data_IF_666977718845
#
_entry.id   IF_666977718845
#
_cell.length_a   1.000
_cell.length_b   1.000
_cell.length_c   1.000
_cell.angle_alpha   90.00
_cell.angle_beta   90.00
_cell.angle_gamma   90.00
#
_symmetry.space_group_name_H-M   'P 1'
#
loop_
_entity.id
_entity.type
_entity.pdbx_description
1 polymer ?
#
# COMPACT_ATOMS: atom_id res chain seq x y z
N UNK A 1 -26.52 0.78 -5.74
CA UNK A 1 -25.33 0.97 -6.05
C UNK A 1 -25.78 -0.62 -5.82
N UNK A 2 -25.68 -1.50 -6.68
CA UNK A 2 -25.97 -2.65 -5.94
C UNK A 2 -23.89 -3.21 -5.89
N UNK A 3 -23.76 -4.14 -4.25
CA UNK A 3 -22.76 -4.56 -3.73
C UNK A 3 -22.83 -6.43 -3.26
N UNK A 4 -22.19 -6.79 -3.57
CA UNK A 4 -22.24 -8.40 -3.06
C UNK A 4 -20.70 -8.82 -2.80
N UNK A 5 -20.25 -10.00 -1.81
CA UNK A 5 -19.16 -10.32 -1.46
C UNK A 5 -19.03 -11.93 -2.11
N UNK A 6 -19.97 -12.33 -2.62
CA UNK A 6 -19.74 -13.54 -3.07
C UNK A 6 -20.49 -13.26 -4.71
N UNK A 7 -20.52 -14.58 -5.62
CA UNK A 7 -21.01 -14.51 -7.14
C UNK A 7 -21.67 -15.47 -7.22
N UNK A 8 -23.16 -15.63 -6.03
CA UNK A 8 -24.00 -16.08 -6.51
C UNK A 8 -25.21 -16.13 -6.84
N UNK A 9 -26.21 -17.02 -7.46
CA UNK A 9 -27.66 -16.45 -7.80
C UNK A 9 -28.37 -16.07 -6.69
N UNK A 10 -28.28 -16.43 -5.32
CA UNK A 10 -28.87 -15.53 -4.57
C UNK A 10 -28.44 -14.20 -3.95
N UNK A 11 -27.02 -14.30 -4.02
CA UNK A 11 -26.59 -12.96 -3.48
C UNK A 11 -26.72 -11.69 -4.23
N UNK A 12 -26.98 -12.58 -6.17
CA UNK A 12 -26.89 -11.38 -6.56
C UNK A 12 -28.43 -10.63 -6.77
N UNK A 13 -29.34 -11.74 -7.11
CA UNK A 13 -30.24 -11.44 -7.04
C UNK A 13 -31.17 -10.68 -5.76
N UNK A 14 -30.57 -10.83 -4.40
CA UNK A 14 -30.55 -10.00 -2.68
C UNK A 14 -30.04 -8.59 -3.44
N UNK A 15 -28.72 -8.52 -3.74
CA UNK A 15 -28.18 -6.83 -4.20
C UNK A 15 -29.06 -6.41 -4.68
N UNK A 16 -29.51 -6.90 -5.98
CA UNK A 16 -30.36 -5.88 -6.78
C UNK A 16 -31.49 -5.64 -6.61
N UNK A 17 -32.41 -6.28 -5.58
CA UNK A 17 -33.56 -5.98 -5.07
C UNK A 17 -33.39 -4.62 -3.68
N UNK A 18 -31.85 -4.80 -3.33
CA UNK A 18 -31.60 -3.97 -2.28
C UNK A 18 -30.53 -3.29 -2.67
N UNK A 19 -30.77 -1.92 -3.45
CA UNK A 19 -29.48 -1.38 -3.87
C UNK A 19 -28.73 -0.50 -2.27
N UNK A 20 -27.58 -0.20 -2.53
CA UNK A 20 -27.25 1.09 -1.40
C UNK A 20 -27.16 2.22 -2.01
N UNK A 21 -26.80 3.36 -1.32
CA UNK A 21 -26.87 4.73 -2.05
C UNK A 21 -25.00 4.52 -1.99
N UNK A 22 -24.21 5.58 -2.58
CA UNK A 22 -23.14 5.61 -2.32
C UNK A 22 -22.47 6.49 -1.31
N UNK A 23 -21.22 5.49 -0.73
CA UNK A 23 -20.95 5.61 0.28
C UNK A 23 -19.90 6.79 0.28
N UNK A 24 -20.21 8.08 0.59
CA UNK A 24 -18.93 8.92 0.39
C UNK A 24 -17.93 9.19 0.69
N UNK A 25 -18.20 8.33 1.64
CA UNK A 25 -16.60 8.24 3.06
C UNK A 25 -15.69 7.42 2.15
N UNK A 26 -16.18 6.16 1.70
CA UNK A 26 -15.30 5.44 0.95
C UNK A 26 -14.52 5.99 -0.45
N UNK A 27 -15.48 6.88 -1.20
CA UNK A 27 -14.86 7.69 -2.17
C UNK A 27 -13.70 8.73 -1.87
N UNK A 28 -14.10 9.18 -0.74
CA UNK A 28 -13.42 10.43 -0.31
C UNK A 28 -11.81 9.35 0.19
N UNK A 29 -12.03 8.72 0.93
CA UNK A 29 -11.13 8.06 1.47
C UNK A 29 -10.18 7.22 0.04
N UNK A 30 -10.59 6.93 -0.89
CA UNK A 30 -10.24 6.77 -2.37
C UNK A 30 -9.39 7.87 -2.80
N UNK A 31 -9.72 8.63 -2.61
CA UNK A 31 -9.29 10.15 -3.07
C UNK A 31 -8.70 10.23 -2.60
N UNK A 32 -8.16 10.35 -1.61
CA UNK A 32 -7.84 10.76 -0.66
C UNK A 32 -5.75 10.22 -0.54
N UNK A 33 -6.12 8.76 -0.50
CA UNK A 33 -5.07 8.08 -0.87
C UNK A 33 -4.86 7.93 -2.04
N UNK A 34 -5.08 8.39 -2.69
CA UNK A 34 -4.73 8.31 -4.39
C UNK A 34 -3.83 10.08 -4.21
N UNK A 35 -4.29 10.64 -3.92
CA UNK A 35 -3.44 12.26 -3.63
C UNK A 35 -2.02 12.03 -3.28
N UNK A 36 -2.32 11.33 -1.70
CA UNK A 36 -1.03 10.91 -0.67
C UNK A 36 0.12 10.14 -1.57
N UNK A 37 -0.44 9.48 -2.47
CA UNK A 37 0.25 8.16 -3.30
C UNK A 37 0.82 9.34 -4.35
N UNK A 38 0.39 9.99 -4.91
CA UNK A 38 0.90 10.87 -6.06
C UNK A 38 1.74 11.82 -5.25
N UNK A 39 1.62 12.41 -4.01
CA UNK A 39 2.24 13.59 -3.52
C UNK A 39 3.87 13.06 -3.08
N UNK A 40 3.46 11.25 -2.67
CA UNK A 40 4.83 11.25 -2.01
C UNK A 40 5.84 10.39 -3.66
N UNK A 41 4.52 9.68 -4.56
CA UNK A 41 5.87 9.12 -5.45
C UNK A 41 6.36 10.61 -6.30
N UNK A 42 5.50 11.04 -6.96
CA UNK A 42 5.46 12.54 -7.67
C UNK A 42 7.05 13.33 -7.73
N UNK A 43 6.73 13.85 -6.39
CA UNK A 43 7.86 14.56 -5.92
C UNK A 43 9.11 13.97 -5.22
N UNK A 44 9.38 13.04 -4.60
CA UNK A 44 10.34 12.41 -4.14
C UNK A 44 11.21 11.63 -5.31
N UNK A 45 10.40 10.97 -6.23
CA UNK A 45 10.92 10.20 -7.08
C UNK A 45 12.17 10.96 -8.05
N UNK A 46 11.86 12.07 -8.66
CA UNK A 46 13.25 12.70 -9.00
C UNK A 46 14.46 13.10 -7.86
N UNK A 47 14.00 13.12 -6.65
CA UNK A 47 14.97 12.95 -5.67
C UNK A 47 16.05 12.06 -6.22
N UNK A 48 15.59 10.81 -5.73
CA UNK A 48 16.19 9.34 -5.92
C UNK A 48 16.77 9.32 -7.45
N UNK A 49 16.35 9.77 -8.18
CA UNK A 49 17.33 10.05 -10.05
C UNK A 49 17.93 11.03 -9.60
N UNK A 50 18.39 11.55 -9.22
CA UNK A 50 19.03 12.68 -8.86
C UNK A 50 20.22 12.02 -8.05
N UNK A 51 20.17 11.33 -6.69
CA UNK A 51 20.88 11.07 -6.27
C UNK A 51 21.43 10.01 -5.38
N UNK A 52 20.90 8.79 -6.46
CA UNK A 52 20.80 7.55 -6.55
C UNK A 52 21.22 6.53 -7.61
N UNK A 53 19.90 6.28 -8.56
CA UNK A 53 19.77 5.95 -9.65
C UNK A 53 18.73 6.93 -10.42
N UNK A 54 18.78 6.72 -11.43
CA UNK A 54 17.17 6.53 -12.80
C UNK A 54 16.32 5.28 -12.41
N UNK A 55 15.44 5.63 -12.44
CA UNK A 55 14.26 4.81 -12.72
C UNK A 55 13.97 4.25 -11.15
N UNK A 56 14.63 4.72 -10.11
CA UNK A 56 13.81 3.95 -8.40
C UNK A 56 12.44 5.44 -8.24
N UNK A 57 11.84 4.61 -7.70
CA UNK A 57 10.16 4.91 -6.90
C UNK A 57 10.28 5.17 -5.37
N UNK A 58 9.72 6.32 -5.43
CA UNK A 58 9.38 6.63 -3.46
C UNK A 58 8.20 6.26 -3.58
N UNK A 59 8.07 5.52 -2.63
CA UNK A 59 6.28 5.13 -2.57
C UNK A 59 6.39 5.12 -0.69
N UNK A 60 4.48 5.64 -0.68
CA UNK A 60 4.47 5.29 1.07
C UNK A 60 4.54 4.46 1.60
N UNK A 61 4.14 3.13 0.80
CA UNK A 61 4.29 2.15 1.45
C UNK A 61 5.16 1.15 1.16
N UNK A 62 5.72 1.23 -0.13
CA UNK A 62 6.73 0.22 -0.46
C UNK A 62 8.32 1.04 0.40
N UNK A 63 8.84 2.04 0.72
CA UNK A 63 10.27 2.31 1.04
C UNK A 63 9.57 1.95 2.39
N UNK A 64 8.68 2.40 3.43
CA UNK A 64 8.85 1.38 4.47
C UNK A 64 9.15 0.43 4.53
N UNK A 65 7.98 -0.67 3.79
CA UNK A 65 8.65 -2.01 3.71
C UNK A 65 9.54 -2.54 3.55
N UNK A 66 10.68 -1.74 2.54
CA UNK A 66 11.57 -1.97 2.32
C UNK A 66 12.81 -1.52 2.95
N UNK A 67 12.78 -0.76 4.28
CA UNK A 67 13.32 -0.38 5.00
C UNK A 67 13.06 -1.50 6.71
N UNK A 68 12.15 -2.08 6.48
CA UNK A 68 11.98 -3.06 7.66
C UNK A 68 12.99 -4.29 7.62
N UNK A 69 12.89 -4.19 5.89
CA UNK A 69 14.18 -5.89 5.62
C UNK A 69 15.14 -5.03 5.35
N UNK A 70 15.90 -4.21 5.36
CA UNK A 70 17.31 -3.48 5.50
C UNK A 70 17.74 -3.63 6.55
N UNK A 71 16.72 -3.00 7.77
CA UNK A 71 16.97 -2.73 8.94
C UNK A 71 16.86 -4.09 9.86
N UNK A 72 16.30 -5.19 8.87
CA UNK A 72 16.95 -6.47 9.91
C UNK A 72 18.14 -7.29 9.31
N UNK A 73 18.36 -7.13 7.89
CA UNK A 73 19.38 -7.35 7.39
C UNK A 73 20.85 -6.61 8.04
N UNK A 74 20.51 -5.45 8.47
CA UNK A 74 21.49 -5.05 9.39
C UNK A 74 21.65 -5.39 10.62
N UNK A 75 20.47 -5.85 11.53
CA UNK A 75 20.67 -6.41 12.62
C UNK A 75 21.77 -7.44 12.05
N UNK A 76 21.20 -8.48 11.32
CA UNK A 76 21.40 -10.11 10.89
C UNK A 76 23.26 -9.90 11.09
N UNK A 77 24.08 -8.51 10.02
CA UNK A 77 25.42 -8.15 9.92
C UNK A 77 26.37 -8.11 11.24
N UNK A 78 25.33 -7.10 12.10
CA UNK A 78 26.31 -6.83 13.49
C UNK A 78 25.65 -8.05 14.35
N UNK A 79 25.32 -9.03 14.00
CA UNK A 79 24.80 -10.07 14.64
C UNK A 79 26.46 -10.87 15.73
N UNK A 80 26.91 -10.73 16.75
CA UNK A 80 27.91 -11.60 17.02
C UNK A 80 27.64 -12.97 18.06
N UNK A 81 27.51 -14.28 17.53
CA UNK A 81 27.23 -14.99 17.92
C UNK A 81 27.78 -15.42 19.36
N UNK A 82 27.03 -15.90 20.14
CA UNK A 82 27.86 -16.21 21.53
C UNK A 82 27.56 -17.76 21.79
N UNK A 83 28.46 -18.61 21.70
CA UNK A 83 28.90 -20.21 22.03
C UNK A 83 28.20 -20.02 23.33
N UNK A 84 27.11 -20.95 23.48
CA UNK A 84 27.25 -22.00 24.95
C UNK A 84 26.67 -22.92 25.01
N UNK A 85 27.62 -23.64 26.28
CA UNK A 85 27.68 -25.22 26.29
C UNK A 85 26.15 -25.54 27.60
#
# INVERSE_FOLDING_TARGET
RVCFNEITKSAVREAIDNPREIAMDLVNAQQARRALDYLVGFNLSPLLWKKIRRGLSAGRVQSPALRLIAEREDEIEKFVPQEHW
#
